data_IF_803875576789
#
_entry.id   IF_803875576789
#
_cell.length_a   1.000
_cell.length_b   1.000
_cell.length_c   1.000
_cell.angle_alpha   90.00
_cell.angle_beta   90.00
_cell.angle_gamma   90.00
#
_symmetry.space_group_name_H-M   'P 1'
#
loop_
_entity.id
_entity.type
_entity.pdbx_description
1 polymer ?
#
# COMPACT_ATOMS: atom_id res chain seq x y z
N UNK A 1 -4.41 -5.52 0.87
CA UNK A 1 -3.72 -4.11 0.67
C UNK A 1 -4.72 -2.97 0.11
N UNK A 2 -4.06 -1.80 1.19
CA UNK A 2 -4.79 -0.41 0.58
C UNK A 2 -3.83 0.37 0.96
N UNK A 3 -3.81 1.32 0.00
CA UNK A 3 -2.68 2.66 -0.16
C UNK A 3 -3.88 4.16 -0.22
N UNK A 4 -3.52 4.45 1.21
CA UNK A 4 -3.41 5.72 0.58
C UNK A 4 -2.94 7.20 0.87
N UNK A 5 -3.66 8.39 0.46
CA UNK A 5 -3.25 9.26 -0.10
C UNK A 5 -2.42 9.81 1.60
N UNK A 6 -1.72 11.30 1.71
CA UNK A 6 -2.52 11.88 3.07
C UNK A 6 -3.34 12.29 3.40
N UNK A 7 -4.46 12.51 2.60
CA UNK A 7 -5.81 12.97 2.98
C UNK A 7 -6.52 11.78 3.25
N UNK A 8 -6.55 10.85 3.38
CA UNK A 8 -7.15 9.35 3.35
C UNK A 8 -7.83 9.10 2.43
N UNK A 9 -7.27 9.40 1.64
CA UNK A 9 -8.28 9.02 0.24
C UNK A 9 -7.91 7.65 -0.34
N UNK A 10 -8.41 6.60 -0.33
CA UNK A 10 -8.04 5.33 -1.34
C UNK A 10 -7.38 5.64 -2.47
N UNK A 11 -6.13 5.46 -2.70
CA UNK A 11 -5.78 5.56 -4.08
C UNK A 11 -5.86 4.18 -4.67
N UNK A 12 -5.97 3.22 -3.89
CA UNK A 12 -5.28 1.64 -4.37
C UNK A 12 -5.70 0.45 -3.71
N UNK A 13 -6.91 -0.18 -4.23
CA UNK A 13 -6.88 -1.48 -3.29
C UNK A 13 -6.96 -2.83 -4.17
N UNK A 14 -5.41 -4.04 -3.44
CA UNK A 14 -5.27 -4.92 -4.39
C UNK A 14 -5.28 -5.82 -3.25
N UNK A 15 -5.64 -7.09 -3.67
CA UNK A 15 -5.29 -8.39 -3.19
C UNK A 15 -3.70 -8.85 -3.69
N UNK A 16 -2.53 -8.82 -2.17
CA UNK A 16 -1.81 -9.40 -2.49
C UNK A 16 -1.47 -11.19 -3.00
N UNK A 17 -0.87 -11.41 -3.67
CA UNK A 17 -1.03 -12.92 -4.28
C UNK A 17 0.17 -13.53 -3.13
N UNK A 18 0.25 -14.57 -2.35
CA UNK A 18 1.20 -15.02 -1.61
C UNK A 18 2.56 -15.19 -2.04
N UNK A 19 3.42 -14.70 -1.79
CA UNK A 19 4.71 -14.90 -2.50
C UNK A 19 5.56 -15.57 -1.52
N UNK A 20 5.48 -16.21 -0.12
CA UNK A 20 6.04 -16.60 0.76
C UNK A 20 5.87 -15.31 2.19
N UNK A 21 6.98 -14.91 2.47
CA UNK A 21 7.37 -13.50 3.11
C UNK A 21 7.60 -12.46 2.36
N UNK A 22 6.78 -12.37 1.37
CA UNK A 22 7.15 -11.16 -0.04
C UNK A 22 5.53 -10.62 -0.64
N UNK A 23 5.19 -9.25 -0.38
CA UNK A 23 4.36 -8.52 -0.92
C UNK A 23 4.74 -7.81 -2.09
N UNK A 24 4.63 -7.89 -3.27
CA UNK A 24 4.60 -7.02 -4.38
C UNK A 24 3.41 -6.29 -4.26
N UNK A 25 3.69 -4.71 -4.45
CA UNK A 25 2.73 -3.65 -5.09
C UNK A 25 3.20 -2.75 -6.32
N UNK A 26 2.35 -2.68 -7.72
CA UNK A 26 2.45 -2.52 -8.74
C UNK A 26 2.32 -0.61 -8.29
N UNK A 27 3.16 0.74 -8.09
CA UNK A 27 2.99 1.90 -7.74
C UNK A 27 3.27 2.78 -8.84
N UNK A 28 2.66 2.01 -10.10
CA UNK A 28 3.74 3.04 -11.32
C UNK A 28 2.55 3.91 -11.53
N UNK A 29 1.23 3.72 -11.02
CA UNK A 29 0.24 4.68 -11.45
C UNK A 29 -0.06 5.60 -10.89
N UNK A 30 0.86 5.46 -9.17
CA UNK A 30 0.75 6.38 -8.11
C UNK A 30 1.96 7.69 -8.55
N UNK A 31 1.45 9.10 -8.25
CA UNK A 31 1.63 10.13 -8.50
C UNK A 31 2.92 10.46 -7.25
N UNK A 32 4.15 11.29 -7.52
CA UNK A 32 4.90 11.30 -6.63
C UNK A 32 4.12 11.69 -5.23
N UNK A 33 4.77 11.48 -4.21
CA UNK A 33 4.38 11.94 -2.59
C UNK A 33 4.23 11.14 -1.66
N UNK A 34 3.49 11.23 -0.47
CA UNK A 34 4.28 10.43 0.48
C UNK A 34 2.39 9.94 0.18
N UNK A 35 2.28 8.56 0.83
CA UNK A 35 1.49 7.42 0.99
C UNK A 35 0.99 6.50 2.25
N UNK A 36 0.20 6.24 2.63
CA UNK A 36 0.12 5.42 3.34
C UNK A 36 0.32 3.61 2.96
N UNK A 37 0.42 2.36 3.01
CA UNK A 37 -0.18 1.10 2.98
C UNK A 37 -0.54 0.52 4.15
N UNK A 38 -1.81 0.27 3.93
CA UNK A 38 -2.25 -0.50 5.24
C UNK A 38 -2.42 -2.39 4.38
N UNK A 39 -1.90 -2.89 5.67
CA UNK A 39 -1.64 -4.93 5.18
C UNK A 39 -2.74 -4.81 5.98
N UNK A 40 -4.03 -5.88 5.67
CA UNK A 40 -4.78 -6.09 6.74
C UNK A 40 -4.70 -8.14 6.68
N UNK A 41 -4.63 -8.53 7.36
CA UNK A 41 -4.61 -9.58 8.02
C UNK A 41 -5.62 -10.50 8.99
N UNK A 42 -5.96 -11.65 8.98
CA UNK A 42 -7.02 -12.49 9.40
C UNK A 42 -6.60 -11.41 11.21
N UNK A 43 -5.55 -11.07 11.65
CA UNK A 43 -5.59 -11.40 13.58
C UNK A 43 -4.36 -10.00 12.87
N UNK A 44 -4.17 -9.23 12.38
CA UNK A 44 -3.22 -8.08 12.23
C UNK A 44 -3.47 -7.46 11.32
N UNK A 45 -3.55 -6.08 11.68
CA UNK A 45 -3.27 -4.48 10.57
C UNK A 45 -1.72 -4.29 10.96
N UNK A 46 -1.26 -3.98 9.80
CA UNK A 46 0.25 -2.67 9.50
C UNK A 46 0.16 -1.84 8.68
N UNK A 47 0.39 -0.63 9.01
CA UNK A 47 0.24 0.19 8.16
C UNK A 47 1.96 0.61 8.18
N UNK A 48 2.41 1.28 7.06
CA UNK A 48 3.55 1.89 6.67
C UNK A 48 3.60 3.04 5.96
N UNK A 49 4.12 4.07 6.16
CA UNK A 49 4.26 5.23 5.25
C UNK A 49 5.13 5.12 4.43
N UNK A 50 5.63 5.27 2.94
CA UNK A 50 6.46 5.40 2.06
C UNK A 50 6.06 6.77 0.75
N UNK A 51 7.30 6.94 0.48
CA UNK A 51 6.96 7.89 -0.65
C UNK A 51 7.80 7.58 -2.03
N UNK A 52 6.67 7.86 -2.99
CA UNK A 52 6.87 7.24 -4.03
C UNK A 52 7.61 8.64 -4.57
N UNK A 53 9.26 8.19 -5.57
CA UNK A 53 9.80 9.06 -5.74
C UNK A 53 9.89 9.21 -7.45
N UNK A 54 9.44 10.32 -8.40
CA UNK A 54 9.88 9.88 -9.45
C UNK A 54 11.02 11.16 -10.12
#
# INVERSE_FOLDING_TARGET
IQITDMSGKLVMAENPMNYGNRVQVNIQSLDAGMYFLQLITNDKVAVKRFNVIK
#
